data_IF_009956805990
#
_entry.id   IF_009956805990
#
_cell.length_a   1.000
_cell.length_b   1.000
_cell.length_c   1.000
_cell.angle_alpha   90.00
_cell.angle_beta   90.00
_cell.angle_gamma   90.00
#
_symmetry.space_group_name_H-M   'P 1'
#
loop_
_entity.id
_entity.type
_entity.pdbx_description
1 polymer ?
#
# COMPACT_ATOMS: atom_id res chain seq x y z
N UNK A 1 5.01 6.90 14.57
CA UNK A 1 3.35 7.65 14.34
C UNK A 1 3.50 8.73 14.80
N UNK A 2 4.14 9.77 16.54
CA UNK A 2 3.68 10.24 17.00
C UNK A 2 4.79 11.44 16.16
N UNK A 3 5.83 11.61 15.44
CA UNK A 3 6.70 12.66 15.03
C UNK A 3 6.79 11.97 13.30
N UNK A 4 5.66 11.47 13.10
CA UNK A 4 5.75 11.65 11.77
C UNK A 4 5.07 12.11 11.08
N UNK A 5 4.66 12.85 9.82
CA UNK A 5 3.84 13.41 8.79
C UNK A 5 3.22 12.53 7.98
N UNK A 6 3.09 11.05 7.97
CA UNK A 6 3.12 10.17 6.71
C UNK A 6 3.18 9.02 7.64
N UNK A 7 1.79 7.92 7.63
CA UNK A 7 1.92 6.57 8.09
C UNK A 7 1.42 5.64 6.83
N UNK A 8 2.28 4.80 6.40
CA UNK A 8 2.06 4.14 5.55
C UNK A 8 1.46 2.44 5.72
N UNK A 9 0.50 1.95 5.62
CA UNK A 9 0.08 0.87 6.14
C UNK A 9 0.01 -0.08 4.93
N UNK A 10 1.13 -1.01 4.74
CA UNK A 10 0.76 -2.26 3.57
C UNK A 10 -0.03 -3.52 4.09
N UNK A 11 -1.01 -3.31 3.45
CA UNK A 11 -2.19 -4.45 3.97
C UNK A 11 -1.83 -5.70 2.84
N UNK A 12 -2.08 -6.82 2.89
CA UNK A 12 -2.71 -7.88 1.80
C UNK A 12 -4.13 -7.76 2.07
N UNK A 13 -4.56 -8.00 0.64
CA UNK A 13 -6.19 -8.29 0.69
C UNK A 13 -6.27 -9.88 1.27
N UNK A 14 -6.10 -9.89 2.35
CA UNK A 14 -6.33 -11.57 3.21
C UNK A 14 -6.97 -10.95 4.42
N UNK A 15 -8.61 -12.13 4.31
CA UNK A 15 -9.00 -11.68 5.57
C UNK A 15 -8.35 -11.96 6.56
N UNK A 16 -7.36 -13.07 6.84
CA UNK A 16 -6.50 -12.78 8.41
C UNK A 16 -5.73 -11.37 8.56
N UNK A 17 -5.35 -10.76 7.52
CA UNK A 17 -4.25 -9.72 7.65
C UNK A 17 -5.35 -8.32 7.41
N UNK A 18 -6.19 -8.49 6.86
CA UNK A 18 -7.61 -7.51 7.32
C UNK A 18 -8.06 -7.56 9.00
N UNK A 19 -8.32 -8.58 9.51
CA UNK A 19 -8.86 -8.77 10.78
C UNK A 19 -7.69 -8.27 11.73
N UNK A 20 -6.47 -8.49 11.63
CA UNK A 20 -5.54 -7.23 12.66
C UNK A 20 -5.51 -6.07 12.35
N UNK A 21 -6.23 -5.10 11.30
CA UNK A 21 -6.76 -4.13 11.35
C UNK A 21 -6.99 -3.16 12.64
N UNK A 22 -8.39 -4.36 13.18
CA UNK A 22 -8.84 -3.75 14.17
C UNK A 22 -8.03 -3.30 15.66
N UNK A 23 -6.61 -4.09 15.38
CA UNK A 23 -6.43 -3.82 16.46
C UNK A 23 -5.50 -2.57 16.63
N UNK A 24 -4.92 -2.35 15.18
CA UNK A 24 -4.43 -1.35 15.01
C UNK A 24 -4.84 0.18 14.90
N UNK A 25 -6.39 -0.16 14.78
CA UNK A 25 -7.29 0.93 14.68
C UNK A 25 -7.16 1.91 16.28
N UNK A 26 -7.27 1.20 16.94
CA UNK A 26 -6.86 2.13 18.28
C UNK A 26 -6.17 2.85 18.78
N UNK A 27 -4.56 2.04 18.06
CA UNK A 27 -3.51 2.67 17.98
C UNK A 27 -3.69 3.98 17.09
N UNK A 28 -3.71 3.91 15.90
CA UNK A 28 -3.98 4.62 15.09
C UNK A 28 -4.70 6.25 15.19
N UNK A 29 -5.74 5.58 15.72
CA UNK A 29 -7.11 6.81 16.22
C UNK A 29 -6.29 7.41 17.72
N UNK A 30 -5.62 6.89 18.41
CA UNK A 30 -4.76 7.25 19.69
C UNK A 30 -3.42 8.65 18.82
N UNK A 31 -2.90 7.92 17.94
CA UNK A 31 -2.14 8.39 17.54
C UNK A 31 -1.96 9.36 16.66
N UNK A 32 -3.76 9.78 16.03
CA UNK A 32 -3.74 10.98 15.38
C UNK A 32 -4.25 11.65 16.53
N UNK A 33 -4.69 11.54 17.60
CA UNK A 33 -5.13 12.34 18.80
C UNK A 33 -4.17 13.52 19.55
N UNK A 34 -2.99 12.72 19.67
CA UNK A 34 -1.62 13.46 19.69
C UNK A 34 -1.13 14.23 18.68
N UNK A 35 -1.16 13.62 17.08
CA UNK A 35 -0.60 14.26 16.24
C UNK A 35 -1.55 14.63 15.32
N UNK A 36 -2.33 15.31 15.26
CA UNK A 36 -3.67 15.58 14.33
C UNK A 36 -2.52 15.82 12.78
N UNK A 37 -1.77 16.26 12.85
CA UNK A 37 -1.19 16.26 11.10
C UNK A 37 -0.47 14.99 10.98
N UNK A 38 -1.16 14.01 11.28
CA UNK A 38 -0.75 12.86 11.02
C UNK A 38 -1.65 12.06 9.55
N UNK A 39 -0.98 12.28 8.04
CA UNK A 39 -1.64 11.17 7.86
C UNK A 39 -1.46 9.82 7.17
N UNK A 40 -2.49 9.09 8.01
CA UNK A 40 -2.46 7.62 7.82
C UNK A 40 -3.61 7.34 6.36
N UNK A 41 -2.52 6.43 5.51
CA UNK A 41 -2.65 5.74 4.41
C UNK A 41 -2.77 4.32 4.45
N UNK A 42 -3.64 3.46 3.59
CA UNK A 42 -3.63 1.77 3.53
C UNK A 42 -3.29 1.77 2.20
N UNK A 43 -2.01 0.82 2.03
CA UNK A 43 -1.93 1.00 0.60
C UNK A 43 -2.32 -1.18 0.20
N UNK A 44 -3.21 -1.55 -0.57
CA UNK A 44 -2.87 -3.03 -1.12
C UNK A 44 -2.08 -3.44 -1.19
N UNK A 45 -1.32 -4.57 -0.32
CA UNK A 45 -0.02 -5.15 -1.12
C UNK A 45 0.30 -6.25 -1.74
N UNK A 46 0.90 -7.31 -2.26
CA UNK A 46 0.90 -8.13 -2.89
C UNK A 46 -0.46 -8.69 -2.90
N UNK A 47 -1.12 -8.10 -3.81
CA UNK A 47 -2.16 -8.24 -4.32
C UNK A 47 -2.46 -9.18 -5.20
N UNK A 48 -3.20 -10.09 -5.53
CA UNK A 48 -3.43 -11.34 -6.49
C UNK A 48 -3.44 -10.40 -7.84
N UNK A 49 -2.86 -10.88 -9.01
CA UNK A 49 -2.63 -10.29 -10.02
C UNK A 49 -4.06 -10.70 -10.95
N UNK A 50 -4.56 -12.07 -11.23
CA UNK A 50 -5.78 -12.39 -11.40
C UNK A 50 -6.97 -11.84 -11.54
N UNK A 51 -7.83 -11.96 -12.71
CA UNK A 51 -8.82 -10.46 -12.55
C UNK A 51 -9.94 -11.27 -11.89
N UNK A 52 -10.13 -12.15 -11.60
CA UNK A 52 -11.39 -12.76 -10.66
C UNK A 52 -10.77 -12.45 -9.59
N UNK A 53 -9.92 -11.72 -8.91
CA UNK A 53 -9.45 -11.33 -7.51
C UNK A 53 -9.62 -9.97 -7.25
N UNK A 54 -10.04 -9.34 -8.27
CA UNK A 54 -10.26 -7.95 -8.39
C UNK A 54 -11.71 -7.02 -7.12
N UNK A 55 -12.53 -7.95 -7.26
CA UNK A 55 -13.58 -7.84 -5.51
C UNK A 55 -12.71 -8.00 -4.53
N UNK A 56 -11.69 -8.87 -4.61
CA UNK A 56 -11.19 -9.06 -2.93
C UNK A 56 -10.23 -7.98 -2.84
N UNK A 57 -9.74 -7.10 -3.37
CA UNK A 57 -9.17 -6.25 -3.41
C UNK A 57 -9.72 -4.72 -3.19
N UNK A 58 -10.70 -4.52 -3.49
CA UNK A 58 -11.71 -3.23 -3.63
C UNK A 58 -12.37 -3.47 -2.14
N UNK A 59 -12.64 -4.80 -1.80
CA UNK A 59 -13.91 -5.38 -0.70
C UNK A 59 -12.53 -4.94 0.53
N UNK A 60 -11.41 -5.22 0.40
CA UNK A 60 -10.55 -5.05 1.49
C UNK A 60 -10.29 -3.34 1.65
N UNK A 61 -10.34 -2.72 0.40
CA UNK A 61 -9.93 -1.61 0.66
C UNK A 61 -10.96 -0.72 1.51
N UNK A 62 -12.41 -0.89 1.27
CA UNK A 62 -13.37 -1.01 1.79
C UNK A 62 -13.75 -0.82 3.30
N UNK A 63 -13.12 -2.28 3.46
CA UNK A 63 -13.28 -2.49 5.32
C UNK A 63 -12.55 -1.30 5.24
N UNK A 64 -11.43 -1.32 5.36
CA UNK A 64 -9.94 -0.53 5.39
C UNK A 64 -10.57 1.03 6.18
N UNK A 65 -11.51 1.46 5.11
CA UNK A 65 -12.12 2.70 4.89
C UNK A 65 -13.09 2.76 5.95
N UNK A 66 -13.98 1.46 7.02
CA UNK A 66 -14.70 1.56 8.00
C UNK A 66 -14.05 2.11 9.34
N UNK A 67 -12.47 1.74 9.23
CA UNK A 67 -11.52 2.20 10.54
C UNK A 67 -11.33 3.39 9.78
N UNK A 68 -11.81 4.36 9.71
CA UNK A 68 -11.24 5.31 9.21
C UNK A 68 -9.85 5.71 8.74
N UNK A 69 -9.68 4.49 8.30
CA UNK A 69 -7.88 4.55 7.12
C UNK A 69 -7.78 4.63 5.86
N UNK A 70 -7.90 5.72 5.29
CA UNK A 70 -7.89 5.95 3.88
C UNK A 70 -7.13 5.23 3.14
N UNK A 71 -7.51 4.29 1.98
CA UNK A 71 -7.11 3.05 1.65
C UNK A 71 -6.42 4.14 -0.08
N UNK A 72 -5.76 4.16 -0.80
CA UNK A 72 -4.56 4.09 -1.70
C UNK A 72 -5.72 3.69 -2.71
N UNK A 73 -5.86 4.22 -4.25
CA UNK A 73 -6.25 3.99 -5.04
C UNK A 73 -5.02 2.76 -5.78
N UNK A 74 -4.19 3.26 -5.79
CA UNK A 74 -2.42 2.35 -5.78
C UNK A 74 -2.65 1.03 -5.44
N UNK A 75 -2.43 -0.21 -6.22
CA UNK A 75 -2.20 -1.38 -5.44
C UNK A 75 -0.79 -2.05 -6.12
N UNK A 76 0.03 -2.34 -5.13
CA UNK A 76 1.31 -3.26 -5.32
C UNK A 76 0.80 -4.73 -5.46
N UNK A 77 0.84 -5.39 -6.70
CA UNK A 77 0.98 -6.92 -7.13
C UNK A 77 1.83 -7.57 -6.53
N UNK A 78 1.77 -8.81 -6.06
CA UNK A 78 3.11 -10.10 -5.85
C UNK A 78 3.31 -10.45 -7.33
N UNK A 79 4.78 -9.99 -6.97
CA UNK A 79 5.71 -10.40 -8.36
C UNK A 79 6.71 -10.57 -7.80
N UNK A 80 7.87 -11.31 -8.67
CA UNK A 80 9.03 -12.14 -8.88
C UNK A 80 10.08 -11.62 -8.21
N UNK A 81 9.73 -10.11 -9.70
CA UNK A 81 11.07 -9.02 -9.76
C UNK A 81 11.28 -8.43 -8.27
N UNK A 82 10.16 -8.69 -7.27
CA UNK A 82 10.77 -7.70 -5.94
C UNK A 82 11.32 -8.83 -5.20
N UNK A 83 11.42 -9.75 -5.34
CA UNK A 83 12.34 -11.19 -4.65
C UNK A 83 13.63 -10.55 -5.23
N UNK A 84 13.57 -10.89 -6.76
CA UNK A 84 15.13 -11.21 -7.36
C UNK A 84 15.63 -9.59 -7.06
N UNK A 85 14.99 -8.24 -6.82
CA UNK A 85 15.64 -6.94 -6.46
C UNK A 85 15.96 -7.38 -5.22
N UNK A 86 15.77 -8.03 -4.43
CA UNK A 86 16.01 -8.06 -2.67
C UNK A 86 17.09 -9.11 -2.42
N UNK A 87 17.08 -9.94 -3.69
CA UNK A 87 18.18 -11.16 -3.45
C UNK A 87 19.59 -10.22 -3.95
N UNK A 88 19.36 -9.21 -5.37
CA UNK A 88 20.25 -8.21 -5.58
C UNK A 88 21.12 -7.38 -4.45
N UNK A 89 20.55 -6.92 -3.99
CA UNK A 89 20.57 -5.96 -2.80
C UNK A 89 19.96 -4.55 -3.48
N UNK A 90 18.89 -4.87 -4.23
CA UNK A 90 18.98 -3.57 -5.31
C UNK A 90 17.18 -3.67 -5.04
N UNK A 91 16.66 -2.49 -5.67
CA UNK A 91 15.40 -2.20 -6.01
C UNK A 91 15.01 -2.38 -7.64
N UNK A 92 14.10 -2.76 -7.61
CA UNK A 92 13.44 -2.53 -8.91
C UNK A 92 13.85 -1.42 -10.02
N UNK A 93 14.26 -0.64 -9.98
CA UNK A 93 14.72 0.47 -10.89
C UNK A 93 16.17 0.15 -11.16
N UNK A 94 16.89 -0.40 -9.98
CA UNK A 94 18.86 -0.46 -10.39
C UNK A 94 18.50 -1.65 -10.88
N UNK A 95 17.83 -2.98 -11.14
CA UNK A 95 17.98 -4.40 -12.00
C UNK A 95 18.51 -3.77 -13.31
N UNK A 96 19.26 -4.72 -13.93
CA UNK A 96 19.65 -4.78 -15.47
C UNK A 96 18.34 -4.05 -16.06
N UNK A 97 18.34 -3.38 -17.37
CA UNK A 97 16.72 -3.43 -17.69
C UNK A 97 16.05 -4.57 -18.45
N UNK A 98 17.43 -5.78 -19.13
CA UNK A 98 16.21 -6.69 -19.44
C UNK A 98 15.19 -7.59 -18.26
N UNK A 99 16.02 -7.38 -17.00
CA UNK A 99 15.22 -7.95 -15.61
C UNK A 99 14.02 -6.93 -15.23
N UNK A 100 14.25 -5.76 -15.87
CA UNK A 100 13.77 -4.75 -14.87
C UNK A 100 11.91 -4.92 -15.17
N UNK A 101 10.77 -5.09 -14.65
CA UNK A 101 9.55 -5.34 -14.89
C UNK A 101 8.79 -3.89 -14.66
N UNK A 102 8.03 -3.50 -15.80
CA UNK A 102 7.84 -2.18 -16.07
C UNK A 102 6.09 -1.90 -15.52
N UNK A 103 5.71 -2.87 -15.17
CA UNK A 103 4.51 -2.89 -14.38
C UNK A 103 4.76 -2.72 -12.39
N UNK A 104 5.83 -3.43 -12.26
CA UNK A 104 6.24 -3.13 -11.24
C UNK A 104 6.69 -1.33 -10.44
N UNK A 105 7.43 -1.09 -11.94
CA UNK A 105 8.11 0.29 -11.84
C UNK A 105 6.89 1.37 -11.55
N UNK A 106 5.68 1.25 -12.33
CA UNK A 106 4.76 2.27 -12.53
C UNK A 106 3.71 2.01 -11.09
N UNK A 107 3.93 1.13 -10.70
CA UNK A 107 3.17 0.81 -8.98
C UNK A 107 3.51 1.49 -8.12
N UNK A 108 5.08 1.49 -8.30
CA UNK A 108 5.74 2.51 -7.03
C UNK A 108 5.87 3.73 -7.24
N UNK A 109 6.04 3.67 -8.50
CA UNK A 109 5.95 4.93 -8.91
C UNK A 109 4.57 5.53 -8.53
N UNK A 110 3.71 5.21 -8.51
CA UNK A 110 2.53 5.61 -8.82
C UNK A 110 1.86 5.93 -7.13
N UNK A 111 2.40 4.75 -6.23
CA UNK A 111 2.37 4.85 -4.90
C UNK A 111 2.76 6.33 -4.48
N UNK A 112 4.24 6.66 -4.52
CA UNK A 112 5.16 7.81 -4.61
C UNK A 112 3.95 8.88 -4.80
N UNK A 113 3.92 9.04 -5.89
CA UNK A 113 2.78 10.13 -6.38
C UNK A 113 1.21 10.16 -5.64
N UNK A 114 0.74 9.51 -5.75
CA UNK A 114 -0.47 9.46 -4.58
C UNK A 114 -0.21 9.60 -3.27
N UNK A 115 0.89 9.14 -2.20
CA UNK A 115 0.86 9.11 -0.90
C UNK A 115 1.54 10.13 -0.70
N UNK A 116 2.95 10.41 -1.33
CA UNK A 116 3.79 11.62 -0.59
C UNK A 116 3.56 12.70 -1.34
N UNK A 117 3.52 12.37 -2.73
CA UNK A 117 3.21 13.77 -3.32
C UNK A 117 1.28 14.48 -3.38
N UNK A 118 0.87 13.78 -3.30
CA UNK A 118 -0.56 13.62 -3.02
C UNK A 118 -1.38 13.45 -4.17
N UNK A 119 -1.30 13.28 -5.28
CA UNK A 119 -1.71 13.49 -6.71
C UNK A 119 -2.56 12.33 -6.87
N UNK A 120 -4.05 12.79 -7.15
CA UNK A 120 -4.74 11.97 -6.87
C UNK A 120 -5.15 11.45 -8.72
N UNK A 121 -5.40 10.27 -8.93
CA UNK A 121 -5.97 9.89 -10.21
C UNK A 121 -7.33 10.65 -10.44
N UNK A 122 -7.47 11.77 -11.29
CA UNK A 122 -8.78 12.56 -11.92
C UNK A 122 -9.34 11.01 -12.50
N UNK A 123 -10.27 10.76 -12.16
CA UNK A 123 -11.16 10.42 -12.83
C UNK A 123 -11.72 10.13 -14.21
#
# INVERSE_FOLDING_TARGET
MLVATHLLLPIRPKRRDIRSLAALDEVVEKAQIINERLLVRVVMNQCPSLPNQAMRIIGAKEICETFGMVALDTNLYARNVYDDAEEAGRTIFELPTAERDKKAEKEVESLVKEFVYRERKDG
#
